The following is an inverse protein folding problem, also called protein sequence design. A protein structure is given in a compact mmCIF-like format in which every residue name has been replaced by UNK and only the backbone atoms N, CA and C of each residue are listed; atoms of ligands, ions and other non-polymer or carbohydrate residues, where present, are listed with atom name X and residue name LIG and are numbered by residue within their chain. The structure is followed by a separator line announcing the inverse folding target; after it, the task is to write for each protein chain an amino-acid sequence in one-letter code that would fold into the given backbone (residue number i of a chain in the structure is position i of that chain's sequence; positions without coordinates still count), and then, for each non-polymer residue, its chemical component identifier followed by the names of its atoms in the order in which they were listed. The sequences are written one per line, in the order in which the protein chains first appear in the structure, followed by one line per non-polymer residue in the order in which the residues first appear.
data_IF_925478400136
#
_entry.id   IF_925478400136
#
_cell.length_a   1.000
_cell.length_b   1.000
_cell.length_c   1.000
_cell.angle_alpha   90.00
_cell.angle_beta   90.00
_cell.angle_gamma   90.00
#
_symmetry.space_group_name_H-M   'P 1'
#
loop_
_entity.id
_entity.type
_entity.pdbx_description
1 polymer ?
#
# COMPACT_ATOMS: atom_id res chain seq x y z
N UNK A 1 12.97 6.85 20.19
CA UNK A 1 12.12 7.43 19.89
C UNK A 1 10.90 6.75 19.97
N UNK A 2 10.23 7.41 21.23
CA UNK A 2 9.23 6.18 22.04
C UNK A 2 8.27 6.91 21.98
N UNK A 3 7.19 5.35 22.27
CA UNK A 3 5.97 5.32 21.80
C UNK A 3 5.11 6.95 22.21
N UNK A 4 5.80 7.49 23.48
CA UNK A 4 5.07 8.62 24.49
C UNK A 4 5.15 9.55 23.53
N UNK A 5 6.23 10.28 23.23
CA UNK A 5 6.91 11.17 22.36
C UNK A 5 6.17 11.36 20.79
N UNK A 6 5.40 9.99 20.60
CA UNK A 6 4.46 10.26 19.12
C UNK A 6 3.62 10.50 19.89
N UNK A 7 2.41 9.58 20.87
CA UNK A 7 1.63 10.49 21.29
C UNK A 7 1.34 11.70 21.38
N UNK A 8 2.78 12.45 21.85
CA UNK A 8 2.27 13.85 22.61
C UNK A 8 2.28 14.64 21.14
N UNK A 9 2.83 13.91 19.58
CA UNK A 9 3.51 14.69 18.69
C UNK A 9 1.93 15.20 17.75
N UNK A 10 1.00 13.45 18.43
CA UNK A 10 -0.47 14.07 17.52
C UNK A 10 -1.25 14.80 18.33
N UNK A 11 -1.47 14.69 19.81
CA UNK A 11 -2.38 15.94 20.33
C UNK A 11 -2.05 17.19 20.20
N UNK A 12 -1.00 17.56 19.38
CA UNK A 12 -0.95 19.24 19.26
C UNK A 12 -1.48 19.52 17.72
N UNK A 13 -1.56 18.37 17.50
CA UNK A 13 -2.46 19.00 15.70
C UNK A 13 -3.69 18.74 15.22
N UNK A 14 -4.66 18.29 16.45
CA UNK A 14 -5.99 18.27 16.74
C UNK A 14 -6.58 19.62 16.46
N UNK A 15 -5.92 20.47 16.96
CA UNK A 15 -6.61 22.19 17.50
C UNK A 15 -6.72 22.73 16.08
N UNK A 16 -7.15 22.47 14.92
CA UNK A 16 -7.60 23.03 13.88
C UNK A 16 -9.20 23.36 13.57
N UNK A 17 -9.87 24.46 13.26
CA UNK A 17 -10.74 24.76 14.07
C UNK A 17 -12.32 24.17 13.81
N UNK A 18 -12.95 23.82 14.89
CA UNK A 18 -14.33 23.76 14.60
C UNK A 18 -15.50 25.28 13.84
N UNK A 19 -15.70 25.60 13.44
CA UNK A 19 -16.48 26.70 13.27
C UNK A 19 -16.88 26.15 11.37
N UNK A 20 -17.81 25.50 11.10
CA UNK A 20 -18.50 25.39 9.90
C UNK A 20 -19.51 23.81 9.96
N UNK A 21 -20.37 23.77 11.17
CA UNK A 21 -21.53 22.74 11.22
C UNK A 21 -22.42 23.30 10.09
N UNK A 22 -23.20 23.25 9.50
CA UNK A 22 -24.48 23.49 8.71
C UNK A 22 -24.41 21.96 8.69
N UNK A 23 -25.93 21.71 9.52
CA UNK A 23 -26.84 20.56 9.53
C UNK A 23 -27.17 20.09 7.78
N UNK A 24 -26.10 19.50 7.57
CA UNK A 24 -26.64 18.47 6.27
C UNK A 24 -26.99 17.28 6.21
N UNK A 25 -27.65 16.27 5.20
CA UNK A 25 -27.83 14.95 5.80
C UNK A 25 -26.08 14.63 5.81
N UNK A 26 -25.86 13.89 6.28
CA UNK A 26 -24.32 12.96 6.47
C UNK A 26 -23.97 12.42 5.45
N UNK A 27 -23.21 12.25 4.29
CA UNK A 27 -22.84 11.87 3.29
C UNK A 27 -21.98 11.22 4.18
N UNK A 28 -21.67 9.98 4.16
CA UNK A 28 -20.33 9.04 4.51
C UNK A 28 -19.58 9.62 2.90
N UNK A 29 -18.66 10.26 3.01
CA UNK A 29 -17.47 10.48 2.43
C UNK A 29 -16.73 9.58 2.91
N UNK A 30 -16.82 8.24 2.15
CA UNK A 30 -15.08 7.60 1.92
C UNK A 30 -14.17 8.51 1.67
N UNK A 31 -12.94 8.80 2.39
CA UNK A 31 -11.89 9.27 2.08
C UNK A 31 -11.46 8.87 0.50
N UNK A 32 -11.84 9.82 -0.24
CA UNK A 32 -11.53 9.65 -1.66
C UNK A 32 -9.94 9.61 -1.35
N UNK A 33 -9.10 8.63 -0.66
CA UNK A 33 -7.36 8.23 -1.03
C UNK A 33 -7.12 9.47 -2.49
N UNK A 34 -7.28 11.21 -2.69
CA UNK A 34 -6.47 11.47 -3.85
C UNK A 34 -5.20 11.38 -3.84
N UNK A 35 -4.74 10.60 -4.08
CA UNK A 35 -2.89 10.25 -3.88
C UNK A 35 -2.91 9.28 -3.93
N UNK A 36 -2.90 9.22 -5.49
CA UNK A 36 -2.42 8.55 -6.63
C UNK A 36 -0.88 8.96 -6.02
N UNK A 37 0.69 7.78 -5.65
CA UNK A 37 1.58 8.11 -5.44
C UNK A 37 1.95 8.46 -6.80
N UNK A 38 2.23 9.74 -7.08
CA UNK A 38 2.91 10.45 -8.57
C UNK A 38 4.52 9.74 -8.39
N UNK A 39 5.53 8.59 -7.95
CA UNK A 39 6.12 8.36 -8.33
C UNK A 39 6.34 8.93 -9.77
N UNK A 40 7.11 9.85 -9.33
CA UNK A 40 8.16 10.28 -11.02
C UNK A 40 9.28 9.37 -11.00
N UNK A 41 8.87 8.47 -11.41
CA UNK A 41 9.79 7.58 -11.78
C UNK A 41 11.20 7.96 -12.73
N UNK A 42 12.11 8.83 -12.93
CA UNK A 42 12.92 8.68 -13.95
C UNK A 42 12.66 7.70 -14.66
N UNK A 43 12.63 8.15 -16.13
CA UNK A 43 12.34 7.12 -17.14
C UNK A 43 13.77 6.24 -17.11
N UNK A 44 13.95 5.33 -17.15
CA UNK A 44 14.91 4.35 -17.06
C UNK A 44 13.92 2.78 -17.81
N UNK A 45 14.48 3.05 -18.89
CA UNK A 45 14.26 1.69 -19.36
C UNK A 45 13.69 0.51 -18.39
N UNK A 46 12.66 -0.08 -18.28
CA UNK A 46 12.23 -1.47 -17.22
C UNK A 46 13.16 -2.82 -17.65
N UNK A 47 14.10 -3.68 -16.38
CA UNK A 47 14.94 -4.65 -16.62
C UNK A 47 14.65 -5.66 -17.24
N UNK A 48 15.12 -6.82 -18.07
CA UNK A 48 15.06 -7.93 -18.58
C UNK A 48 14.01 -8.79 -17.80
N UNK A 49 13.70 -8.75 -16.53
CA UNK A 49 12.84 -9.56 -14.83
C UNK A 49 11.68 -8.73 -15.45
N UNK A 50 11.74 -7.49 -15.10
CA UNK A 50 10.28 -6.71 -15.19
C UNK A 50 9.74 -7.44 -16.75
N UNK A 51 10.27 -7.32 -17.76
CA UNK A 51 9.79 -7.46 -19.16
C UNK A 51 9.20 -8.63 -19.28
N UNK A 52 10.33 -10.04 -18.43
CA UNK A 52 9.89 -10.67 -18.88
C UNK A 52 8.49 -11.62 -17.97
N UNK A 53 8.24 -11.07 -17.00
CA UNK A 53 7.50 -11.14 -16.07
C UNK A 53 5.74 -10.34 -16.94
N UNK A 54 5.98 -9.46 -17.45
CA UNK A 54 5.03 -9.03 -18.21
C UNK A 54 4.76 -9.74 -19.21
N UNK A 55 5.58 -10.07 -19.72
CA UNK A 55 5.47 -10.92 -20.33
C UNK A 55 4.76 -12.38 -20.27
N UNK A 56 4.69 -12.85 -19.14
CA UNK A 56 3.92 -14.01 -18.59
C UNK A 56 2.42 -13.28 -18.76
N UNK A 57 2.18 -12.16 -18.45
CA UNK A 57 1.07 -11.81 -17.98
C UNK A 57 0.44 -11.50 -19.27
N UNK A 58 0.50 -10.96 -20.21
CA UNK A 58 -0.07 -10.84 -21.58
C UNK A 58 -0.17 -11.97 -22.02
N UNK A 59 0.60 -13.23 -21.84
CA UNK A 59 0.45 -14.71 -22.00
C UNK A 59 -1.14 -14.89 -21.15
N UNK A 60 -1.19 -14.85 -20.35
CA UNK A 60 -2.37 -15.08 -19.62
C UNK A 60 -3.72 -14.10 -19.87
N UNK A 61 -3.25 -12.83 -20.09
CA UNK A 61 -4.40 -11.82 -20.29
C UNK A 61 -4.36 -11.08 -21.41
N UNK A 62 -3.26 -11.20 -22.18
CA UNK A 62 -3.08 -10.58 -23.52
C UNK A 62 -4.65 -10.45 -24.37
N UNK A 63 -5.58 -10.75 -24.24
CA UNK A 63 -7.13 -10.74 -24.88
C UNK A 63 -7.64 -9.01 -24.02
N UNK A 64 -7.48 -9.03 -23.15
CA UNK A 64 -7.81 -8.02 -21.83
C UNK A 64 -6.93 -7.17 -21.97
N UNK A 65 -5.73 -6.92 -22.68
CA UNK A 65 -4.55 -5.44 -22.07
C UNK A 65 -4.90 -5.02 -23.23
N UNK A 66 -4.17 -3.77 -23.51
CA UNK A 66 -4.08 -2.88 -24.55
C UNK A 66 -2.21 -2.99 -24.04
N UNK A 67 -1.52 -2.84 -25.52
CA UNK A 67 -0.32 -2.47 -25.10
C UNK A 67 0.17 -1.48 -24.73
N UNK A 68 -0.35 -0.19 -24.31
CA UNK A 68 -0.27 0.74 -23.15
C UNK A 68 -0.80 0.26 -21.94
N UNK A 69 -1.27 -0.75 -21.53
CA UNK A 69 -1.76 -1.05 -20.17
C UNK A 69 -0.55 -2.13 -20.12
N UNK A 70 -0.13 -2.67 -20.70
CA UNK A 70 1.08 -3.77 -20.47
C UNK A 70 2.48 -3.21 -20.42
N UNK A 71 2.78 -1.74 -21.44
CA UNK A 71 3.53 -0.99 -20.60
C UNK A 71 3.59 -0.44 -19.39
N UNK A 72 2.38 0.31 -18.82
CA UNK A 72 2.16 0.59 -17.30
C UNK A 72 1.96 -0.24 -16.34
N UNK A 73 1.83 -2.02 -16.89
CA UNK A 73 1.80 -2.95 -16.01
C UNK A 73 3.49 -3.29 -15.66
N UNK A 74 4.03 -3.24 -17.12
CA UNK A 74 5.88 -3.49 -16.73
C UNK A 74 6.92 -2.76 -15.87
N UNK A 75 5.90 -1.22 -15.99
CA UNK A 75 6.65 -0.39 -15.08
C UNK A 75 6.19 -0.04 -13.81
N UNK A 76 5.21 -1.10 -13.23
CA UNK A 76 4.73 -1.56 -11.93
C UNK A 76 5.60 -2.56 -11.44
N UNK A 77 5.77 -3.31 -12.08
CA UNK A 77 6.78 -4.45 -12.15
C UNK A 77 7.66 -3.71 -11.63
N UNK A 78 8.80 -3.34 -12.21
CA UNK A 78 10.00 -3.13 -11.88
C UNK A 78 9.64 -1.98 -10.56
N UNK A 79 8.74 -0.97 -10.31
CA UNK A 79 9.01 -0.68 -9.29
C UNK A 79 8.26 -1.80 -8.43
N UNK A 80 7.57 -2.17 -8.17
CA UNK A 80 7.58 -3.58 -7.00
C UNK A 80 8.95 -4.54 -6.62
N UNK A 81 9.94 -4.69 -8.09
CA UNK A 81 11.05 -5.57 -7.83
C UNK A 81 12.08 -4.13 -7.07
N UNK A 82 12.43 -2.86 -7.52
CA UNK A 82 13.11 -2.26 -6.67
C UNK A 82 12.88 -1.93 -4.84
N UNK A 83 11.03 -1.86 -4.78
CA UNK A 83 11.05 -2.22 -3.53
C UNK A 83 11.15 -2.98 -3.12
N UNK A 84 10.55 -4.38 -3.30
CA UNK A 84 11.27 -5.13 -2.76
C UNK A 84 12.77 -5.67 -2.23
N UNK A 85 13.45 -5.33 -3.12
CA UNK A 85 14.72 -5.26 -2.98
C UNK A 85 15.74 -4.70 -1.80
N UNK A 86 14.42 -3.40 -1.75
CA UNK A 86 14.71 -2.10 -0.67
C UNK A 86 14.75 -3.22 0.76
N UNK A 87 12.96 -3.88 0.70
CA UNK A 87 12.59 -4.39 1.93
C UNK A 87 13.16 -6.28 2.28
N UNK A 88 14.26 -6.67 1.41
CA UNK A 88 15.13 -7.66 2.05
C UNK A 88 16.47 -7.24 2.33
N UNK A 89 16.75 -5.94 2.49
CA UNK A 89 17.91 -5.23 3.06
C UNK A 89 17.70 -5.52 4.16
N UNK A 90 16.04 -5.33 4.88
CA UNK A 90 16.35 -6.18 6.43
C UNK A 90 16.37 -6.90 6.55
N UNK A 91 17.62 -7.46 8.11
CA UNK A 91 17.71 -8.61 8.13
C UNK A 91 16.26 -8.89 9.93
N UNK A 92 15.74 -9.87 9.18
CA UNK A 92 15.07 -10.27 10.20
C UNK A 92 15.50 -11.73 11.36
N UNK A 93 15.25 -11.91 12.68
CA UNK A 93 15.74 -12.60 12.64
C UNK A 93 14.45 -14.24 12.80
N UNK A 94 14.46 -14.82 12.77
CA UNK A 94 13.56 -16.33 12.58
C UNK A 94 12.05 -16.23 13.91
N UNK A 95 13.28 -15.72 15.06
CA UNK A 95 12.28 -15.08 15.95
C UNK A 95 11.23 -13.83 16.01
N UNK A 96 11.37 -13.13 14.80
CA UNK A 96 10.52 -11.94 14.46
C UNK A 96 9.33 -12.36 14.05
N UNK A 97 8.66 -11.94 15.24
CA UNK A 97 6.71 -12.37 15.32
C UNK A 97 6.33 -11.32 14.16
N UNK A 98 5.16 -11.60 13.25
CA UNK A 98 4.93 -10.27 12.00
C UNK A 98 4.08 -9.89 13.17
N UNK A 99 3.35 -8.71 12.50
CA UNK A 99 2.82 -7.38 12.73
C UNK A 99 1.44 -8.02 13.10
N UNK A 100 0.88 -8.81 12.93
CA UNK A 100 -0.46 -9.47 12.74
C UNK A 100 -0.41 -11.29 13.28
N UNK A 101 -0.72 -11.27 13.97
CA UNK A 101 -1.25 -12.71 14.13
C UNK A 101 -2.75 -13.10 14.66
N UNK A 102 -2.97 -13.86 13.08
CA UNK A 102 -4.24 -14.28 13.70
C UNK A 102 -4.77 -15.12 14.84
N UNK A 103 -5.03 -15.35 15.61
CA UNK A 103 -5.90 -16.48 16.46
C UNK A 103 -7.35 -16.90 16.67
N UNK A 104 -7.82 -18.14 16.36
CA UNK A 104 -9.16 -18.34 16.70
C UNK A 104 -9.15 -18.36 17.71
N UNK A 105 -10.50 -17.97 18.26
CA UNK A 105 -10.84 -18.07 19.91
C UNK A 105 -12.35 -18.82 18.95
N UNK A 106 -12.49 -20.37 20.04
CA UNK A 106 -13.45 -21.02 20.37
C UNK A 106 -13.90 -20.47 21.05
N UNK A 107 -15.02 -20.35 21.65
CA UNK A 107 -16.23 -19.69 22.40
C UNK A 107 -16.16 -21.25 23.53
N UNK A 108 -15.68 -21.30 24.57
CA UNK A 108 -16.66 -21.91 25.54
C UNK A 108 -18.23 -22.41 25.72
N UNK A 109 -18.37 -23.92 25.70
CA UNK A 109 -19.45 -23.96 25.77
C UNK A 109 -20.31 -22.49 26.36
N UNK A 110 -21.76 -22.35 26.21
CA UNK A 110 -22.55 -21.88 26.99
C UNK A 110 -23.58 -23.02 27.10
N UNK A 111 -23.89 -23.56 28.15
CA UNK A 111 -24.19 -24.66 28.46
C UNK A 111 -25.59 -23.96 29.06
#
# INVERSE_FOLDING_TARGET
MNRREFAEAIALTALVPILGASAGPVRWALPVATGSPTTTHAVNEPGALAKALAEAIRVQYGDRLSEADLDVVTRQIEAGLERAEKVTQVVLDNGDEPDFVFSAIRPENVG
#
